data_IF_577320381141
#
_entry.id   IF_577320381141
#
_cell.length_a   1.000
_cell.length_b   1.000
_cell.length_c   1.000
_cell.angle_alpha   90.00
_cell.angle_beta   90.00
_cell.angle_gamma   90.00
#
_symmetry.space_group_name_H-M   'P 1'
#
loop_
_entity.id
_entity.type
_entity.pdbx_description
1 polymer ?
#
# COMPACT_ATOMS: atom_id res chain seq x y z
N UNK A 1 5.26 -0.69 -28.85
CA UNK A 1 4.72 -1.54 -28.02
C UNK A 1 3.06 -0.87 -27.90
N UNK A 2 2.20 -0.91 -28.13
CA UNK A 2 0.94 -0.70 -27.71
C UNK A 2 0.74 -0.46 -26.47
N UNK A 3 0.65 0.63 -25.85
CA UNK A 3 0.17 0.63 -24.17
C UNK A 3 -1.19 0.25 -24.59
N UNK A 4 -2.14 -0.61 -23.75
CA UNK A 4 -3.17 -0.83 -23.53
C UNK A 4 -3.88 0.74 -22.79
N UNK A 5 -5.15 0.98 -23.61
CA UNK A 5 -5.54 2.66 -23.41
C UNK A 5 -6.71 2.69 -22.70
N UNK A 6 -6.67 1.35 -21.95
CA UNK A 6 -7.90 0.79 -20.53
C UNK A 6 -6.63 0.99 -19.80
N UNK A 7 -7.16 1.69 -18.75
CA UNK A 7 -7.11 1.75 -17.06
C UNK A 7 -7.53 0.22 -16.19
N UNK A 8 -7.80 -0.68 -17.21
CA UNK A 8 -8.60 -1.74 -16.32
C UNK A 8 -7.98 -3.39 -17.10
N UNK A 9 -7.03 -4.05 -16.88
CA UNK A 9 -6.63 -5.24 -17.66
C UNK A 9 -7.62 -6.61 -16.67
N UNK A 10 -7.82 -7.26 -17.57
CA UNK A 10 -8.78 -8.65 -17.26
C UNK A 10 -8.14 -9.67 -17.92
N UNK A 11 -7.86 -10.56 -17.02
CA UNK A 11 -7.02 -11.81 -17.32
C UNK A 11 -7.70 -13.03 -17.35
N UNK A 12 -7.60 -13.92 -17.24
CA UNK A 12 -8.34 -15.70 -16.88
C UNK A 12 -7.78 -16.34 -17.07
N UNK A 13 -7.78 -17.64 -16.02
CA UNK A 13 -6.56 -18.29 -15.59
C UNK A 13 -7.36 -19.22 -15.13
N UNK A 14 -7.08 -20.52 -14.46
CA UNK A 14 -7.57 -21.97 -14.08
C UNK A 14 -7.01 -21.50 -12.59
N UNK A 15 -7.95 -20.76 -11.79
CA UNK A 15 -8.44 -20.55 -9.98
C UNK A 15 -9.45 -20.46 -9.41
N UNK A 16 -9.97 -20.81 -8.60
CA UNK A 16 -11.24 -20.38 -7.58
C UNK A 16 -11.44 -19.50 -7.40
N UNK A 17 -10.59 -18.57 -7.34
CA UNK A 17 -10.95 -16.84 -6.48
C UNK A 17 -10.18 -15.97 -7.72
N UNK A 18 -11.31 -14.70 -7.58
CA UNK A 18 -10.91 -13.70 -8.66
C UNK A 18 -9.73 -12.78 -7.47
N UNK A 19 -8.68 -12.12 -8.07
CA UNK A 19 -7.89 -11.64 -7.50
C UNK A 19 -7.29 -10.34 -8.27
N UNK A 20 -7.73 -9.51 -7.22
CA UNK A 20 -8.25 -7.81 -7.52
C UNK A 20 -6.99 -6.96 -7.39
N UNK A 21 -6.63 -6.35 -8.33
CA UNK A 21 -5.15 -5.24 -7.86
C UNK A 21 -5.63 -3.66 -8.04
N UNK A 22 -6.12 -2.92 -7.36
CA UNK A 22 -6.17 -1.25 -7.93
C UNK A 22 -4.80 -0.28 -7.47
N UNK A 23 -4.07 -0.52 -8.78
CA UNK A 23 -2.03 0.35 -8.42
C UNK A 23 -2.62 1.75 -8.89
N UNK A 24 -2.23 2.70 -8.05
CA UNK A 24 -1.91 4.31 -7.95
C UNK A 24 -0.14 4.29 -8.47
N UNK A 25 0.27 5.57 -8.94
CA UNK A 25 1.39 5.50 -9.27
C UNK A 25 1.84 5.81 -7.76
N UNK A 26 3.07 5.39 -7.62
CA UNK A 26 4.07 5.71 -6.56
C UNK A 26 4.95 6.79 -6.63
N UNK A 27 5.71 6.27 -5.43
CA UNK A 27 6.72 7.69 -5.23
C UNK A 27 8.25 6.79 -5.38
N UNK A 28 9.45 7.44 -5.33
CA UNK A 28 10.67 7.06 -5.01
C UNK A 28 11.03 6.99 -3.86
N UNK A 29 12.51 6.21 -3.66
CA UNK A 29 13.14 6.27 -2.42
C UNK A 29 13.81 7.30 -2.06
N UNK A 30 14.05 8.39 -3.06
CA UNK A 30 14.51 9.39 -2.43
C UNK A 30 13.40 10.69 -1.98
N UNK A 31 11.97 10.20 -2.20
CA UNK A 31 11.27 11.22 -1.74
C UNK A 31 10.97 10.92 -0.67
N UNK A 32 10.43 12.02 0.26
CA UNK A 32 9.92 12.06 1.77
C UNK A 32 8.51 11.68 1.54
N UNK A 33 7.64 11.77 0.28
CA UNK A 33 6.76 11.22 0.64
C UNK A 33 6.10 9.55 0.61
N UNK A 34 7.29 8.97 0.65
CA UNK A 34 7.38 7.45 1.11
C UNK A 34 6.91 6.91 2.44
N UNK A 35 7.56 7.95 3.34
CA UNK A 35 7.45 7.79 4.78
C UNK A 35 5.46 8.08 4.94
N UNK A 36 4.95 8.69 3.97
CA UNK A 36 3.41 9.00 4.31
C UNK A 36 2.67 8.09 3.79
N UNK A 37 3.21 7.22 2.43
CA UNK A 37 2.77 6.17 1.45
C UNK A 37 2.94 4.66 2.73
N UNK A 38 3.69 4.66 3.20
CA UNK A 38 4.03 3.58 4.06
C UNK A 38 3.02 3.54 5.05
N UNK A 39 2.83 4.67 5.83
CA UNK A 39 2.07 4.60 6.65
C UNK A 39 0.22 4.44 6.47
N UNK A 40 0.04 5.10 5.27
CA UNK A 40 -1.16 4.42 4.52
C UNK A 40 -1.38 3.04 4.08
N UNK A 41 -0.59 2.47 3.63
CA UNK A 41 -0.55 1.07 3.32
C UNK A 41 -0.76 0.52 4.65
N UNK A 42 0.45 0.52 5.81
CA UNK A 42 0.40 0.13 7.36
C UNK A 42 -1.53 0.35 7.49
N UNK A 43 -1.47 1.46 7.35
CA UNK A 43 -3.21 1.39 7.99
C UNK A 43 -4.48 0.73 7.21
N UNK A 44 -3.95 -0.10 5.93
CA UNK A 44 -4.78 -0.40 5.07
C UNK A 44 -4.45 -1.84 4.84
N UNK A 45 -3.44 -2.32 5.88
CA UNK A 45 -3.36 -3.77 5.82
C UNK A 45 -3.10 -4.92 7.07
N UNK A 46 -3.14 -4.30 8.26
CA UNK A 46 -3.51 -5.03 9.39
C UNK A 46 -4.98 -5.83 9.67
N UNK A 47 -4.84 -6.79 10.77
CA UNK A 47 -6.10 -7.23 10.98
C UNK A 47 -6.84 -6.13 11.97
N UNK A 48 -6.83 -4.90 12.09
CA UNK A 48 -7.34 -3.68 12.53
C UNK A 48 -7.54 -2.61 11.50
N UNK A 49 -6.90 -2.60 10.51
CA UNK A 49 -7.37 -1.76 9.66
C UNK A 49 -8.63 -1.93 8.71
N UNK A 50 -8.90 -0.34 8.01
CA UNK A 50 -10.23 -0.10 7.88
C UNK A 50 -10.78 -0.86 6.86
N UNK A 51 -9.79 -1.41 5.57
CA UNK A 51 -10.38 -2.41 4.44
C UNK A 51 -10.16 -3.69 5.54
N UNK A 52 -9.75 -4.30 5.92
CA UNK A 52 -9.75 -5.63 6.96
C UNK A 52 -10.94 -5.58 7.78
N UNK A 53 -11.27 -4.72 8.63
CA UNK A 53 -12.89 -4.45 8.92
C UNK A 53 -13.90 -4.73 8.08
N UNK A 54 -13.84 -3.61 7.51
CA UNK A 54 -15.27 -3.23 5.99
C UNK A 54 -15.31 -4.67 5.08
N UNK A 55 -14.30 -5.32 4.66
CA UNK A 55 -14.42 -5.36 3.53
C UNK A 55 -14.51 -7.18 4.06
N UNK A 56 -13.43 -7.52 5.18
CA UNK A 56 -13.53 -8.93 5.53
C UNK A 56 -15.10 -9.22 6.11
N UNK A 57 -14.45 -8.26 8.06
CA UNK A 57 -15.12 -8.72 9.02
C UNK A 57 -16.68 -8.15 8.99
N UNK A 58 -16.65 -7.27 8.52
CA UNK A 58 -18.43 -6.76 8.38
C UNK A 58 -18.90 -7.32 7.03
N UNK A 59 -18.41 -7.27 5.58
CA UNK A 59 -19.02 -7.82 4.59
C UNK A 59 -18.79 -9.07 3.90
N UNK A 60 -17.69 -9.48 4.45
CA UNK A 60 -17.58 -10.85 4.27
C UNK A 60 -17.51 -11.19 2.69
N UNK A 61 -16.56 -10.56 1.81
CA UNK A 61 -16.71 -10.45 0.71
C UNK A 61 -15.18 -10.90 0.25
N UNK A 62 -13.77 -10.61 1.14
CA UNK A 62 -12.73 -11.08 1.20
C UNK A 62 -12.20 -12.21 2.04
N UNK A 63 -11.40 -13.12 1.12
CA UNK A 63 -10.56 -14.10 2.12
C UNK A 63 -8.95 -13.55 2.79
N UNK A 64 -8.65 -12.17 1.95
CA UNK A 64 -7.46 -11.44 1.76
C UNK A 64 -7.83 -10.30 1.36
N UNK A 65 -7.45 -9.16 1.91
CA UNK A 65 -7.60 -7.72 1.39
C UNK A 65 -6.55 -6.83 2.13
N UNK A 66 -5.40 -5.90 1.38
CA UNK A 66 -4.59 -4.91 2.01
C UNK A 66 -4.17 -4.04 1.08
N UNK A 67 -2.85 -3.54 1.24
CA UNK A 67 -2.18 -2.55 0.81
C UNK A 67 -0.72 -2.71 0.21
N UNK A 68 -0.34 -2.19 -0.45
CA UNK A 68 1.17 -2.52 -0.94
C UNK A 68 1.70 -1.45 -1.10
N UNK A 69 3.14 -1.00 -0.77
CA UNK A 69 3.69 0.61 -1.31
C UNK A 69 5.25 0.05 -1.64
N UNK A 70 5.06 -0.07 -3.23
CA UNK A 70 6.55 -0.32 -3.66
C UNK A 70 7.05 0.80 -4.28
N UNK A 71 8.63 1.04 -3.62
CA UNK A 71 9.13 2.16 -3.50
C UNK A 71 10.44 1.68 -4.45
N UNK A 72 11.07 2.43 -5.48
CA UNK A 72 12.09 2.18 -6.22
C UNK A 72 12.84 2.88 -6.57
N UNK A 73 13.86 2.96 -7.23
CA UNK A 73 14.61 4.30 -7.95
C UNK A 73 14.16 5.07 -9.24
N UNK A 74 12.92 4.29 -9.48
CA UNK A 74 12.02 5.05 -10.68
C UNK A 74 10.54 4.88 -9.57
N UNK A 75 9.85 5.43 -10.39
CA UNK A 75 8.60 6.24 -9.05
C UNK A 75 7.48 4.60 -8.95
N UNK A 76 7.52 3.79 -7.91
CA UNK A 76 7.27 2.64 -8.10
C UNK A 76 5.25 2.48 -8.23
N UNK A 77 4.78 1.81 -7.17
CA UNK A 77 3.35 1.60 -7.34
C UNK A 77 2.80 2.02 -6.05
N UNK A 78 1.58 2.54 -5.26
CA UNK A 78 0.50 1.83 -3.93
C UNK A 78 -0.57 1.29 -4.92
N UNK A 79 -0.86 0.18 -3.94
CA UNK A 79 -1.60 -0.49 -4.87
C UNK A 79 -2.73 -1.48 -3.61
N UNK A 80 -3.76 -1.29 -3.50
CA UNK A 80 -4.93 -2.25 -3.15
C UNK A 80 -5.12 -3.68 -3.40
N UNK A 81 -4.47 -4.24 -2.81
CA UNK A 81 -5.28 -5.79 -3.66
C UNK A 81 -5.92 -7.25 -2.51
N UNK A 82 -6.44 -7.78 -3.13
CA UNK A 82 -7.51 -8.98 -2.85
C UNK A 82 -8.05 -10.00 -3.41
N UNK A 83 -8.32 -10.33 -2.45
CA UNK A 83 -8.67 -12.34 -3.39
C UNK A 83 -10.13 -12.48 -2.63
N UNK A 84 -11.13 -13.26 -3.38
CA UNK A 84 -12.81 -12.58 -3.38
C UNK A 84 -13.54 -14.08 -4.43
N UNK A 85 -14.38 -14.45 -4.19
CA UNK A 85 -15.24 -15.12 -4.79
C UNK A 85 -15.75 -14.32 -6.37
N UNK A 86 -15.44 -14.40 -7.41
CA UNK A 86 -15.82 -13.68 -8.78
C UNK A 86 -17.12 -13.09 -8.79
N UNK A 87 -18.11 -13.67 -8.09
CA UNK A 87 -19.76 -13.30 -8.55
C UNK A 87 -19.35 -11.65 -7.18
N UNK A 88 -18.32 -11.70 -6.41
CA UNK A 88 -18.69 -10.34 -5.48
C UNK A 88 -17.28 -9.23 -5.93
N UNK A 89 -16.76 -9.32 -7.26
CA UNK A 89 -15.44 -8.68 -7.18
C UNK A 89 -15.89 -7.41 -7.71
N UNK A 90 -16.58 -6.72 -8.17
CA UNK A 90 -17.26 -5.45 -8.70
C UNK A 90 -17.46 -4.94 -6.99
N UNK A 91 -18.42 -5.56 -6.40
CA UNK A 91 -18.05 -5.10 -4.83
C UNK A 91 -17.59 -4.89 -4.22
N UNK A 92 -16.81 -5.77 -4.43
CA UNK A 92 -15.13 -5.68 -3.64
C UNK A 92 -14.38 -4.20 -4.16
N UNK A 93 -13.98 -4.28 -5.29
CA UNK A 93 -13.63 -2.99 -6.34
C UNK A 93 -14.18 -1.99 -6.03
N UNK A 94 -15.40 -1.33 -5.78
CA UNK A 94 -15.98 -0.32 -5.36
C UNK A 94 -16.09 0.01 -3.76
N UNK A 95 -15.86 -1.09 -2.95
CA UNK A 95 -15.38 -0.91 -1.35
C UNK A 95 -13.69 -0.32 -1.51
N UNK A 96 -12.94 -0.92 -2.13
CA UNK A 96 -11.89 -0.55 -2.14
C UNK A 96 -11.51 1.06 -2.61
N UNK A 97 -12.08 1.35 -4.11
CA UNK A 97 -12.30 2.78 -4.37
C UNK A 97 -12.79 3.43 -3.32
N UNK A 98 -13.93 3.32 -2.66
CA UNK A 98 -14.15 3.86 -1.18
C UNK A 98 -13.35 4.33 -0.10
N UNK A 99 -12.44 3.69 -0.15
CA UNK A 99 -11.74 3.29 0.70
C UNK A 99 -10.37 4.55 0.45
N UNK A 100 -10.04 4.29 -0.54
CA UNK A 100 -9.24 5.22 -1.45
C UNK A 100 -9.48 6.78 -1.29
N UNK A 101 -10.88 6.87 -1.76
CA UNK A 101 -11.86 8.64 -1.61
C UNK A 101 -11.78 8.72 -0.18
N UNK A 102 -12.17 7.80 1.22
CA UNK A 102 -11.91 8.01 2.06
C UNK A 102 -10.70 8.64 2.96
N UNK A 103 -9.66 7.96 2.34
CA UNK A 103 -8.23 8.72 2.59
C UNK A 103 -7.94 10.02 1.98
N UNK A 104 -8.17 10.39 0.57
CA UNK A 104 -7.80 11.73 0.46
C UNK A 104 -8.86 12.55 0.98
N UNK A 105 -9.95 12.83 1.68
CA UNK A 105 -11.35 13.24 1.69
C UNK A 105 -11.59 13.69 3.31
N UNK A 106 -11.27 12.66 3.62
CA UNK A 106 -11.36 12.47 5.83
C UNK A 106 -9.82 12.61 5.70
N UNK A 107 -8.90 11.59 5.45
CA UNK A 107 -7.59 10.94 5.84
C UNK A 107 -7.68 10.02 6.97
N UNK A 108 -6.52 9.86 7.79
CA UNK A 108 -6.22 9.29 8.86
C UNK A 108 -6.68 9.72 9.74
N UNK A 109 -7.50 9.12 11.17
CA UNK A 109 -7.75 9.19 12.26
C UNK A 109 -6.07 9.42 12.98
N UNK A 110 -6.10 10.51 14.31
CA UNK A 110 -4.58 10.23 15.04
C UNK A 110 -4.49 9.10 15.76
N UNK A 111 -5.59 7.97 15.96
CA UNK A 111 -5.06 6.50 16.67
C UNK A 111 -4.66 5.59 15.31
N UNK A 112 -5.55 5.66 13.63
CA UNK A 112 -4.56 5.09 12.72
C UNK A 112 -3.31 5.17 12.56
N UNK A 113 -3.10 6.80 12.58
CA UNK A 113 -1.56 7.43 12.51
C UNK A 113 -0.51 6.83 13.35
N UNK A 114 -0.65 6.97 14.71
CA UNK A 114 0.11 6.47 16.18
C UNK A 114 -0.02 4.96 16.04
N UNK A 115 -0.85 4.50 15.97
CA UNK A 115 -0.61 2.38 15.83
C UNK A 115 0.49 1.99 14.70
N UNK A 116 0.15 3.08 13.14
CA UNK A 116 1.15 2.74 11.61
C UNK A 116 2.27 3.15 12.15
N UNK A 117 2.19 3.77 13.08
CA UNK A 117 4.08 4.67 13.29
C UNK A 117 4.63 3.42 14.11
N UNK A 118 4.23 3.37 15.40
CA UNK A 118 4.42 2.33 16.37
C UNK A 118 5.04 1.07 15.82
N UNK A 119 3.91 0.45 14.75
CA UNK A 119 4.06 -0.76 14.08
C UNK A 119 5.30 -0.93 13.31
N UNK A 120 5.35 0.23 12.23
CA UNK A 120 6.29 0.35 11.32
C UNK A 120 7.94 0.31 11.82
N UNK A 121 7.68 1.34 12.87
CA UNK A 121 9.41 1.51 13.56
C UNK A 121 9.48 0.15 14.54
N UNK A 122 8.48 -0.62 15.00
CA UNK A 122 8.73 -1.64 16.06
C UNK A 122 8.89 -2.96 15.05
N UNK A 123 8.56 -2.98 13.64
CA UNK A 123 8.89 -4.10 12.54
C UNK A 123 10.63 -3.38 12.47
N UNK A 124 10.47 -2.29 11.58
CA UNK A 124 12.14 -1.90 11.47
C UNK A 124 12.80 -2.37 12.79
N UNK A 125 12.75 -1.65 14.34
CA UNK A 125 13.28 -2.48 15.24
C UNK A 125 13.92 -3.81 15.15
N UNK A 126 13.11 -4.57 15.11
CA UNK A 126 13.05 -6.12 15.03
C UNK A 126 14.39 -6.79 13.80
N UNK A 127 13.46 -5.96 12.76
CA UNK A 127 13.83 -6.59 11.69
C UNK A 127 15.92 -5.90 11.28
N UNK A 128 16.46 -4.80 12.22
CA UNK A 128 17.65 -5.17 12.24
C UNK A 128 18.27 -5.79 13.63
N UNK A 129 17.40 -6.57 14.30
CA UNK A 129 18.14 -7.59 15.73
C UNK A 129 19.09 -8.40 14.46
N UNK A 130 18.27 -9.25 13.12
CA UNK A 130 19.08 -10.06 12.53
C UNK A 130 20.18 -9.16 11.80
N UNK A 131 21.40 -9.68 11.97
CA UNK A 131 22.42 -9.10 11.06
C UNK A 131 22.77 -9.27 10.06
N UNK A 132 22.47 -10.38 9.24
CA UNK A 132 22.23 -10.56 7.92
C UNK A 132 21.26 -9.36 7.06
N UNK A 133 19.91 -9.31 7.64
CA UNK A 133 19.54 -8.78 7.15
C UNK A 133 19.84 -6.84 7.41
N UNK A 134 20.28 -6.53 8.46
CA UNK A 134 21.20 -5.23 9.07
C UNK A 134 22.22 -5.23 7.55
N UNK A 135 23.28 -6.12 7.91
CA UNK A 135 23.90 -6.03 6.33
C UNK A 135 23.60 -5.87 5.23
N UNK A 136 22.72 -6.06 4.83
CA UNK A 136 22.34 -6.37 3.51
C UNK A 136 21.33 -4.94 3.15
N UNK A 137 20.86 -4.36 4.59
CA UNK A 137 20.00 -3.47 4.17
C UNK A 137 20.92 -2.27 3.89
N UNK A 138 21.46 -1.91 4.80
CA UNK A 138 22.93 -1.13 4.78
C UNK A 138 23.59 -0.96 3.47
N UNK A 139 24.12 -2.33 2.86
CA UNK A 139 24.71 -2.13 1.98
C UNK A 139 23.74 -1.51 0.82
N UNK A 140 22.82 -1.93 0.64
CA UNK A 140 21.78 -1.35 -0.34
C UNK A 140 21.39 -0.04 -0.43
N UNK A 141 21.42 0.26 1.36
CA UNK A 141 20.84 2.06 1.52
C UNK A 141 22.59 2.49 1.16
N UNK A 142 23.48 2.01 0.90
CA UNK A 142 24.79 2.62 0.67
C UNK A 142 24.87 2.70 -1.14
N UNK A 143 24.51 1.57 -1.49
CA UNK A 143 24.51 1.62 -3.41
C UNK A 143 23.36 2.20 -3.86
N UNK A 144 22.26 2.69 -3.09
CA UNK A 144 21.35 3.81 -3.72
C UNK A 144 21.45 4.86 -3.14
N UNK A 145 22.55 5.13 -2.41
CA UNK A 145 22.98 6.46 -2.39
C UNK A 145 22.49 7.20 -1.16
N UNK A 146 21.65 6.81 -0.28
CA UNK A 146 20.77 7.00 0.91
C UNK A 146 22.11 6.84 2.04
N UNK A 147 22.74 6.09 1.72
CA UNK A 147 24.26 6.03 2.78
C UNK A 147 23.92 5.09 4.25
N UNK A 148 24.47 4.44 4.21
CA UNK A 148 24.81 3.02 5.14
C UNK A 148 24.13 2.80 6.62
N UNK A 149 23.61 4.03 7.18
CA UNK A 149 23.42 4.17 8.64
C UNK A 149 21.82 4.98 8.48
N UNK A 150 21.08 4.91 6.81
CA UNK A 150 20.06 5.70 6.60
C UNK A 150 18.63 4.83 7.55
N UNK A 151 18.96 3.19 7.31
CA UNK A 151 17.81 2.40 8.17
C UNK A 151 17.61 2.70 9.78
N UNK A 152 18.75 2.93 10.54
CA UNK A 152 18.78 4.17 12.03
C UNK A 152 18.22 5.09 11.76
N UNK A 153 18.39 5.94 10.58
CA UNK A 153 17.89 7.38 10.98
C UNK A 153 16.16 7.81 10.78
N UNK A 154 15.90 6.96 9.48
CA UNK A 154 15.03 6.89 8.99
C UNK A 154 13.53 6.73 9.92
N UNK A 155 13.66 6.44 11.31
CA UNK A 155 12.96 6.12 12.65
C UNK A 155 11.98 7.60 12.72
N UNK A 156 12.98 8.42 12.75
CA UNK A 156 12.64 10.28 12.98
C UNK A 156 11.53 10.75 11.98
N UNK A 157 11.87 10.10 10.92
CA UNK A 157 11.44 10.22 9.54
C UNK A 157 9.64 10.21 9.89
N UNK A 158 9.64 8.70 9.62
CA UNK A 158 8.30 8.52 10.46
C UNK A 158 7.65 8.95 11.82
N UNK A 159 8.08 9.06 12.55
CA UNK A 159 7.73 10.10 13.50
C UNK A 159 7.09 11.17 13.39
N UNK A 160 7.68 12.04 12.27
CA UNK A 160 7.87 13.34 11.92
C UNK A 160 6.52 13.35 10.76
N UNK A 161 6.06 12.36 10.65
CA UNK A 161 4.57 12.59 9.60
C UNK A 161 3.83 13.11 10.31
N UNK A 162 2.89 13.95 9.88
CA UNK A 162 1.49 14.54 10.32
C UNK A 162 0.30 14.27 9.41
N UNK A 163 -0.83 13.66 9.89
CA UNK A 163 -2.04 13.90 9.21
C UNK A 163 -2.08 14.44 8.56
N UNK A 164 -2.01 15.71 7.70
CA UNK A 164 -2.04 16.78 7.00
C UNK A 164 -1.28 16.03 5.97
N UNK A 165 -0.36 15.66 5.88
CA UNK A 165 1.14 15.08 5.34
C UNK A 165 0.46 13.65 5.06
N UNK A 166 -0.19 12.81 5.44
CA UNK A 166 -0.79 11.76 5.34
C UNK A 166 -1.92 12.12 4.03
N UNK A 167 -2.76 12.97 4.32
CA UNK A 167 -3.92 13.01 3.51
C UNK A 167 -3.42 13.84 2.45
N UNK A 168 -2.21 14.50 2.32
CA UNK A 168 -1.94 15.23 1.60
C UNK A 168 -1.32 14.19 0.27
N UNK A 169 -0.57 13.20 0.72
CA UNK A 169 -0.22 12.20 0.09
C UNK A 169 -1.41 11.49 -0.73
N UNK A 170 -2.21 10.90 0.10
CA UNK A 170 -3.03 10.11 -0.40
C UNK A 170 -4.01 11.32 -1.68
N UNK A 171 -4.08 12.59 -1.21
CA UNK A 171 -4.98 13.48 -2.50
C UNK A 171 -4.05 13.22 -3.73
N UNK A 172 -2.06 12.91 -3.51
CA UNK A 172 -1.31 12.85 -4.56
C UNK A 172 -1.56 12.40 -5.39
N UNK A 173 -1.21 11.17 -4.54
CA UNK A 173 -0.92 9.80 -5.12
C UNK A 173 -2.40 8.93 -5.70
N UNK A 174 -3.17 8.71 -4.88
CA UNK A 174 -4.20 7.72 -4.98
C UNK A 174 -5.51 8.75 -5.89
N UNK A 175 -5.23 9.16 -7.25
CA UNK A 175 -5.98 9.44 -7.59
C UNK A 175 -7.33 8.87 -8.56
N UNK A 176 -8.30 9.14 -8.77
CA UNK A 176 -9.31 8.41 -9.50
C UNK A 176 -9.10 8.54 -10.57
N UNK A 177 -8.19 9.44 -11.76
CA UNK A 177 -8.10 9.49 -13.15
C UNK A 177 -6.56 8.83 -13.42
N UNK A 178 -5.92 8.30 -12.53
CA UNK A 178 -4.28 8.11 -12.42
C UNK A 178 -4.43 6.16 -12.39
N UNK A 179 -5.73 5.35 -11.68
CA UNK A 179 -5.11 4.48 -11.15
C UNK A 179 -5.49 3.20 -12.73
N UNK A 180 -4.99 1.79 -12.10
CA UNK A 180 -4.93 0.65 -13.05
C UNK A 180 -5.65 -0.15 -12.18
N UNK A 181 -6.85 -0.41 -12.83
CA UNK A 181 -7.33 -1.88 -12.11
C UNK A 181 -7.02 -3.59 -12.89
N UNK A 182 -6.52 -4.01 -12.41
CA UNK A 182 -6.28 -5.58 -13.14
C UNK A 182 -6.54 -6.50 -11.92
N UNK A 183 -7.80 -7.31 -12.56
CA UNK A 183 -8.51 -8.90 -12.23
C UNK A 183 -8.31 -10.06 -13.03
N UNK A 184 -7.26 -10.45 -11.98
CA UNK A 184 -7.64 -12.49 -12.55
C UNK A 184 -8.87 -12.65 -11.95
N UNK A 185 -9.48 -13.51 -13.26
CA UNK A 185 -10.54 -14.25 -13.04
C UNK A 185 -10.73 -15.92 -13.14
N UNK A 186 -11.39 -16.51 -12.79
CA UNK A 186 -11.42 -17.69 -12.87
C UNK A 186 -12.21 -18.16 -14.44
N UNK A 187 -11.83 -19.21 -15.15
CA UNK A 187 -12.63 -19.88 -16.32
C UNK A 187 -14.09 -20.02 -15.57
N UNK A 188 -14.92 -19.73 -16.80
CA UNK A 188 -16.37 -19.94 -16.49
C UNK A 188 -16.44 -20.97 -15.54
#
# INVERSE_FOLDING_TARGET
MQHPTSNRVIETRDKKQSVLVIGFPGTTMHSDDRYALDILQECCSDLGSRLFLRIREQLGLAYYVGAQNFVGLAPGYFAFYTGTEPAKAAQVETELLKEAELLRTEGLTAEELKRAKAKIIGQKKISRQDLGNLAATSALDELYGLGWQHAELDDAKYEAVTLEQAKAAAQKYLKPDALVVSIVKPEN
#
